data_IF_915236725909
#
_entry.id   IF_915236725909
#
_cell.length_a   1.000
_cell.length_b   1.000
_cell.length_c   1.000
_cell.angle_alpha   90.00
_cell.angle_beta   90.00
_cell.angle_gamma   90.00
#
_symmetry.space_group_name_H-M   'P 1'
#
loop_
_entity.id
_entity.type
_entity.pdbx_description
1 polymer ?
#
# COMPACT_ATOMS: atom_id res chain seq x y z
N UNK A 1 0.39 -30.83 -46.47
CA UNK A 1 1.71 -30.42 -45.62
C UNK A 1 2.63 -29.37 -45.73
N UNK A 2 2.04 -28.56 -45.29
CA UNK A 2 2.55 -27.37 -45.33
C UNK A 2 3.91 -27.24 -43.88
N UNK A 3 5.09 -26.77 -44.45
CA UNK A 3 6.63 -27.04 -43.27
C UNK A 3 6.22 -25.70 -42.17
N UNK A 4 6.59 -25.63 -40.62
CA UNK A 4 6.37 -25.04 -39.98
C UNK A 4 7.25 -23.36 -40.04
N UNK A 5 6.90 -22.23 -39.60
CA UNK A 5 7.27 -20.67 -40.00
C UNK A 5 9.02 -21.05 -38.93
N UNK A 6 10.17 -20.29 -39.42
CA UNK A 6 10.81 -20.08 -38.64
C UNK A 6 11.07 -19.13 -37.55
N UNK A 7 11.86 -19.12 -36.55
CA UNK A 7 11.99 -18.40 -35.30
C UNK A 7 11.81 -17.35 -35.22
N UNK A 8 11.93 -16.31 -34.18
CA UNK A 8 12.41 -14.93 -34.19
C UNK A 8 13.85 -14.57 -34.53
N UNK A 9 14.08 -13.56 -34.66
CA UNK A 9 15.38 -13.44 -34.50
C UNK A 9 16.14 -13.04 -32.83
N UNK A 10 17.48 -13.52 -32.09
CA UNK A 10 17.82 -13.47 -30.87
C UNK A 10 18.14 -11.67 -30.99
N UNK A 11 17.37 -10.89 -29.56
CA UNK A 11 17.95 -9.78 -29.50
C UNK A 11 18.77 -9.75 -28.74
N UNK A 12 19.94 -8.75 -29.37
CA UNK A 12 21.08 -8.37 -28.86
C UNK A 12 21.31 -7.78 -27.85
N UNK A 13 21.70 -8.57 -26.67
CA UNK A 13 22.26 -7.69 -25.43
C UNK A 13 22.78 -6.08 -25.84
N UNK A 14 22.12 -5.48 -24.93
CA UNK A 14 22.77 -4.06 -24.92
C UNK A 14 23.53 -4.03 -22.97
N UNK A 15 24.55 -3.91 -22.77
CA UNK A 15 25.34 -3.84 -22.37
C UNK A 15 24.57 -2.50 -21.14
N UNK A 16 23.82 -2.90 -20.29
CA UNK A 16 23.93 -2.02 -18.95
C UNK A 16 24.64 -1.81 -18.48
N UNK A 17 25.34 -0.19 -18.11
CA UNK A 17 25.44 0.88 -17.74
C UNK A 17 25.42 0.57 -16.01
N UNK A 18 26.62 0.22 -15.42
CA UNK A 18 26.31 0.33 -13.68
C UNK A 18 25.51 0.99 -13.29
N UNK A 19 24.89 0.89 -12.13
CA UNK A 19 24.34 1.79 -11.14
C UNK A 19 25.12 1.14 -9.81
N UNK A 20 25.71 1.89 -8.67
CA UNK A 20 26.54 1.15 -7.36
C UNK A 20 25.40 0.31 -6.95
N UNK A 21 26.71 -0.31 -5.66
CA UNK A 21 26.87 -2.00 -5.38
C UNK A 21 25.33 -1.60 -3.72
N UNK A 22 25.10 -3.09 -4.28
CA UNK A 22 24.82 -3.49 -2.86
C UNK A 22 23.05 -4.29 -2.35
N UNK A 23 21.85 -3.97 -3.18
CA UNK A 23 20.85 -4.63 -3.20
C UNK A 23 20.93 -5.70 -4.47
N UNK A 24 20.21 -6.66 -4.39
CA UNK A 24 19.86 -8.08 -5.53
C UNK A 24 19.15 -7.19 -6.74
N UNK A 25 19.07 -6.98 -7.86
CA UNK A 25 18.92 -7.02 -9.20
C UNK A 25 17.11 -6.75 -8.63
N UNK A 26 16.69 -7.45 -7.69
CA UNK A 26 15.11 -8.18 -7.57
C UNK A 26 14.69 -8.37 -5.86
N UNK A 27 14.38 -7.24 -5.37
CA UNK A 27 14.25 -7.06 -3.90
C UNK A 27 13.25 -8.21 -3.38
N UNK A 28 13.00 -9.21 -2.64
CA UNK A 28 11.82 -9.19 -2.23
C UNK A 28 10.75 -8.74 -1.66
N UNK A 29 9.48 -8.67 -2.11
CA UNK A 29 8.29 -7.97 -2.27
C UNK A 29 7.20 -8.60 -0.81
N UNK A 30 6.37 -8.07 -0.14
CA UNK A 30 5.48 -8.57 0.61
C UNK A 30 4.63 -9.53 -0.27
N UNK A 31 4.00 -10.50 0.32
CA UNK A 31 2.51 -11.23 -0.02
C UNK A 31 1.65 -10.63 -0.55
N UNK A 32 1.27 -9.32 0.45
CA UNK A 32 -0.06 -8.65 0.27
C UNK A 32 -0.20 -7.27 -0.13
N UNK A 33 -0.58 -7.21 -1.21
CA UNK A 33 -0.83 -5.39 -2.09
C UNK A 33 -1.82 -5.01 -2.09
N UNK A 34 -1.83 -3.69 -2.84
CA UNK A 34 -3.02 -3.46 -3.65
C UNK A 34 -2.91 -3.05 -4.86
N UNK A 35 -4.61 -3.61 -5.86
CA UNK A 35 -4.24 -3.35 -6.99
C UNK A 35 -4.38 -1.42 -7.33
N UNK A 36 -3.78 -0.67 -8.48
CA UNK A 36 -3.65 0.72 -8.16
C UNK A 36 -4.15 0.74 -9.59
N UNK A 37 -5.32 1.86 -9.82
CA UNK A 37 -5.70 2.28 -11.36
C UNK A 37 -4.71 3.55 -11.17
N UNK A 38 -3.71 3.57 -12.43
CA UNK A 38 -3.42 5.11 -13.11
C UNK A 38 -4.49 5.60 -13.57
N UNK A 39 -4.87 7.00 -13.03
CA UNK A 39 -5.68 7.95 -13.22
C UNK A 39 -4.93 9.06 -13.87
N UNK A 40 -3.65 9.46 -13.34
CA UNK A 40 -3.56 10.08 -13.97
C UNK A 40 -1.62 10.11 -14.77
N UNK A 41 -0.91 10.41 -15.36
CA UNK A 41 0.45 10.11 -15.53
C UNK A 41 1.24 11.59 -16.41
N UNK A 42 2.19 11.95 -16.17
CA UNK A 42 2.85 13.23 -16.79
C UNK A 42 4.15 12.46 -16.46
N UNK A 43 4.51 13.03 -17.79
CA UNK A 43 6.48 12.91 -18.64
C UNK A 43 6.74 14.68 -17.94
N UNK A 44 7.51 14.50 -17.21
CA UNK A 44 8.45 15.49 -16.61
C UNK A 44 9.39 16.07 -17.66
N UNK A 45 9.98 17.74 -18.25
CA UNK A 45 10.94 18.05 -18.53
C UNK A 45 12.44 16.58 -18.47
N UNK A 46 12.78 16.45 -17.34
CA UNK A 46 13.67 15.55 -17.20
C UNK A 46 13.84 14.29 -17.72
N UNK A 47 12.84 13.90 -18.08
CA UNK A 47 12.16 12.06 -18.57
C UNK A 47 11.71 11.69 -17.23
N UNK A 48 11.65 11.91 -15.98
CA UNK A 48 10.54 11.26 -15.03
C UNK A 48 9.23 11.32 -15.45
N UNK A 49 8.40 10.80 -14.52
CA UNK A 49 6.88 10.98 -14.21
C UNK A 49 6.19 10.80 -13.00
N UNK A 50 5.67 11.61 -13.19
CA UNK A 50 4.64 12.02 -12.24
C UNK A 50 3.21 11.26 -12.53
N UNK A 51 2.86 10.21 -11.40
CA UNK A 51 1.64 9.14 -11.54
C UNK A 51 0.91 9.38 -10.67
N UNK A 52 -0.26 9.55 -10.75
CA UNK A 52 -1.12 9.63 -9.64
C UNK A 52 -1.98 7.61 -9.78
N UNK A 53 -2.38 7.24 -8.73
CA UNK A 53 -2.66 6.66 -8.41
C UNK A 53 -3.63 6.00 -7.64
N UNK A 54 -5.32 5.68 -8.00
CA UNK A 54 -6.28 5.86 -7.42
C UNK A 54 -6.27 3.76 -6.36
N UNK A 55 -6.27 3.73 -5.39
CA UNK A 55 -6.02 2.41 -5.23
C UNK A 55 -7.74 1.46 -5.19
N UNK A 56 -7.76 -0.06 -5.44
CA UNK A 56 -8.97 -0.46 -5.99
C UNK A 56 -9.38 -1.42 -5.08
N UNK A 57 -8.81 -2.72 -5.13
CA UNK A 57 -8.55 -3.82 -4.39
C UNK A 57 -7.28 -4.34 -3.34
N UNK A 58 -7.38 -4.96 -2.47
CA UNK A 58 -6.72 -5.83 -1.94
C UNK A 58 -6.03 -7.15 -2.58
N UNK A 59 -5.00 -7.62 -2.77
CA UNK A 59 -4.67 -8.92 -3.57
C UNK A 59 -3.65 -9.26 -2.83
N UNK A 60 -3.92 -10.62 -2.79
CA UNK A 60 -2.46 -11.85 -2.66
C UNK A 60 -1.75 -12.48 -3.92
N UNK A 61 -0.61 -11.57 -3.56
CA UNK A 61 0.59 -12.35 -4.95
C UNK A 61 0.10 -14.06 -4.65
N UNK A 62 0.52 -14.72 -5.89
CA UNK A 62 0.38 -16.43 -6.13
C UNK A 62 1.28 -17.26 -6.44
N UNK A 63 1.83 -16.41 -7.39
CA UNK A 63 3.05 -16.69 -8.16
C UNK A 63 3.76 -15.22 -9.08
N UNK A 64 4.92 -15.66 -9.08
CA UNK A 64 6.22 -13.93 -9.32
C UNK A 64 6.49 -14.57 -10.74
N UNK A 65 6.21 -13.83 -12.15
CA UNK A 65 7.51 -13.93 -13.18
C UNK A 65 8.16 -12.67 -13.29
N UNK A 66 9.51 -13.11 -13.37
CA UNK A 66 10.68 -12.17 -13.14
C UNK A 66 11.62 -12.01 -14.04
N UNK A 67 11.34 -12.90 -15.47
CA UNK A 67 11.70 -12.91 -16.80
C UNK A 67 11.78 -11.40 -17.30
N UNK A 68 11.50 -10.62 -16.68
CA UNK A 68 11.36 -9.22 -17.50
C UNK A 68 12.32 -7.90 -16.83
N UNK A 69 12.30 -7.06 -17.20
CA UNK A 69 13.26 -5.80 -16.46
C UNK A 69 11.64 -4.73 -15.46
N UNK A 70 10.48 -5.96 -15.27
CA UNK A 70 9.88 -5.30 -14.31
C UNK A 70 8.96 -6.86 -13.89
N UNK A 71 8.55 -6.50 -12.63
CA UNK A 71 7.94 -7.92 -12.15
C UNK A 71 6.54 -7.95 -12.27
N UNK A 72 6.52 -9.37 -12.76
CA UNK A 72 4.98 -9.95 -13.05
C UNK A 72 4.47 -10.54 -11.77
N UNK A 73 3.25 -10.80 -12.03
CA UNK A 73 2.74 -11.24 -11.27
C UNK A 73 1.08 -11.88 -11.46
N UNK A 74 0.92 -13.34 -10.99
CA UNK A 74 -0.53 -13.48 -10.37
C UNK A 74 -1.16 -13.66 -9.79
N UNK A 75 -2.75 -13.02 -8.98
CA UNK A 75 -2.89 -12.42 -8.22
C UNK A 75 -4.10 -13.07 -7.47
N UNK A 76 -4.24 -13.10 -6.42
CA UNK A 76 -5.70 -13.63 -6.02
C UNK A 76 -6.42 -11.77 -5.37
N UNK A 77 -7.71 -11.92 -5.49
CA UNK A 77 -8.54 -10.62 -5.27
C UNK A 77 -8.54 -11.14 -3.35
N UNK A 78 -8.43 -10.07 -2.32
CA UNK A 78 -8.80 -10.43 -0.94
C UNK A 78 -10.29 -9.44 -0.88
N UNK A 79 -11.30 -10.22 -0.18
CA UNK A 79 -12.57 -9.81 0.21
C UNK A 79 -12.15 -8.35 1.61
N UNK A 80 -12.41 -7.55 1.40
CA UNK A 80 -12.27 -6.55 2.79
C UNK A 80 -13.84 -6.96 3.07
N UNK A 81 -13.94 -7.77 4.44
CA UNK A 81 -15.41 -7.66 5.29
C UNK A 81 -16.23 -6.49 5.41
N UNK A 82 -16.96 -5.61 5.47
CA UNK A 82 -17.71 -4.19 6.38
C UNK A 82 -18.54 -4.86 6.38
N UNK A 83 -18.74 -4.06 8.22
CA UNK A 83 -19.50 -4.44 9.17
C UNK A 83 -19.83 -3.11 9.30
N UNK A 84 -21.21 -2.10 8.60
CA UNK A 84 -21.30 -0.68 8.97
C UNK A 84 -21.41 -0.32 10.37
N UNK A 85 -22.24 -1.05 11.31
CA UNK A 85 -22.19 -0.87 12.30
C UNK A 85 -21.25 -1.13 13.67
N UNK A 86 -20.13 -2.40 12.90
CA UNK A 86 -18.76 -2.60 13.26
C UNK A 86 -17.64 -1.19 13.34
N UNK A 87 -17.95 -0.82 12.05
CA UNK A 87 -17.43 0.31 11.59
C UNK A 87 -17.65 1.48 12.57
N UNK A 88 -18.62 1.75 12.79
CA UNK A 88 -19.37 3.13 13.82
C UNK A 88 -18.29 2.79 14.95
N UNK A 89 -18.85 1.56 15.69
CA UNK A 89 -18.34 1.46 17.11
C UNK A 89 -16.61 1.57 16.69
N UNK A 90 -15.81 0.85 15.81
CA UNK A 90 -14.56 0.73 15.77
C UNK A 90 -13.79 2.23 15.91
N UNK A 91 -14.61 3.59 15.27
CA UNK A 91 -14.73 4.52 15.04
C UNK A 91 -14.48 5.33 16.26
N UNK A 92 -15.92 5.05 16.53
CA UNK A 92 -16.00 5.59 18.42
C UNK A 92 -14.80 5.66 19.47
N UNK A 93 -14.47 3.76 19.42
CA UNK A 93 -13.26 3.62 19.59
C UNK A 93 -11.67 4.21 19.39
N UNK A 94 -11.77 4.48 18.37
CA UNK A 94 -10.32 5.55 17.88
C UNK A 94 -10.48 6.92 18.20
N UNK A 95 -11.55 7.17 18.22
CA UNK A 95 -12.18 8.96 19.18
C UNK A 95 -11.47 8.78 19.88
N UNK A 96 -12.08 8.19 20.99
CA UNK A 96 -11.92 7.82 22.39
C UNK A 96 -10.39 7.73 23.12
N UNK A 97 -9.91 7.00 22.01
CA UNK A 97 -8.25 6.84 22.36
C UNK A 97 -7.60 8.29 21.76
N UNK A 98 -8.02 8.46 20.80
CA UNK A 98 -6.92 10.00 20.36
C UNK A 98 -7.30 11.51 21.34
N UNK A 99 -8.85 11.23 22.19
CA UNK A 99 -8.70 11.73 23.07
C UNK A 99 -8.08 11.67 24.41
N UNK A 100 -7.59 10.53 24.46
CA UNK A 100 -6.85 9.77 26.05
C UNK A 100 -5.60 10.05 25.92
N UNK A 101 -5.05 10.27 24.57
CA UNK A 101 -3.80 9.86 24.43
C UNK A 101 -3.36 11.85 24.21
N UNK A 102 -4.44 12.70 24.32
CA UNK A 102 -4.08 14.12 24.46
C UNK A 102 -4.31 14.08 22.64
N UNK A 103 -4.19 13.18 21.58
CA UNK A 103 -4.04 13.45 20.02
C UNK A 103 -4.45 15.07 19.79
N UNK A 104 -3.68 15.87 18.88
CA UNK A 104 -4.04 16.84 18.04
C UNK A 104 -4.77 16.48 16.89
N UNK A 105 -4.80 15.26 16.39
CA UNK A 105 -5.27 14.70 15.23
C UNK A 105 -7.26 14.24 15.47
N UNK A 106 -7.58 15.25 14.70
CA UNK A 106 -9.16 15.79 14.36
C UNK A 106 -9.59 14.42 13.33
N UNK A 107 -10.56 13.85 13.53
CA UNK A 107 -11.38 12.81 12.88
C UNK A 107 -11.91 13.59 11.73
N UNK A 108 -12.15 13.20 10.17
CA UNK A 108 -13.02 13.96 9.66
C UNK A 108 -14.84 13.29 9.95
N UNK A 109 -14.97 14.21 10.50
CA UNK A 109 -16.95 13.76 10.56
C UNK A 109 -17.38 13.23 9.38
N UNK A 110 -17.54 13.60 8.64
CA UNK A 110 -18.36 12.99 6.98
C UNK A 110 -17.99 12.01 6.80
N UNK A 111 -16.63 11.48 6.76
CA UNK A 111 -15.55 10.20 6.17
C UNK A 111 -16.39 9.06 6.85
N UNK A 112 -16.22 7.98 5.69
CA UNK A 112 -16.81 6.78 5.92
C UNK A 112 -15.93 6.12 7.13
N UNK A 113 -16.28 5.20 7.70
CA UNK A 113 -15.60 4.47 8.49
C UNK A 113 -14.37 4.06 7.86
N UNK A 114 -14.82 3.02 6.98
CA UNK A 114 -13.48 2.07 6.24
C UNK A 114 -12.69 2.99 5.55
N UNK A 115 -13.07 3.95 5.03
CA UNK A 115 -12.45 5.18 4.42
C UNK A 115 -11.48 6.30 5.36
N UNK A 116 -12.11 6.76 6.10
CA UNK A 116 -11.12 6.74 7.43
C UNK A 116 -9.97 5.93 8.23
N UNK A 117 -10.20 4.59 8.46
CA UNK A 117 -9.32 3.76 8.97
C UNK A 117 -8.52 3.47 7.33
N UNK A 118 -8.49 3.68 6.25
CA UNK A 118 -7.67 3.59 5.08
C UNK A 118 -6.69 4.86 4.91
N UNK A 119 -7.52 5.84 5.41
CA UNK A 119 -6.75 7.49 5.05
C UNK A 119 -5.60 7.39 6.24
N UNK A 120 -6.13 7.25 7.64
CA UNK A 120 -5.23 7.02 8.60
C UNK A 120 -3.91 6.40 8.00
N UNK A 121 -4.41 5.27 7.82
CA UNK A 121 -3.38 4.40 7.88
C UNK A 121 -2.50 4.45 6.84
N UNK A 122 -2.78 5.13 6.05
CA UNK A 122 -1.51 5.86 4.80
C UNK A 122 -0.85 7.06 5.51
N UNK A 123 -2.02 7.99 5.84
CA UNK A 123 -1.07 9.10 6.19
C UNK A 123 -0.32 9.19 7.42
N UNK A 124 -0.48 8.62 8.64
CA UNK A 124 -0.03 8.62 9.53
C UNK A 124 1.72 7.80 9.58
N UNK A 125 2.41 8.65 10.02
CA UNK A 125 3.93 8.59 9.62
C UNK A 125 4.10 7.49 10.78
N UNK A 126 3.36 5.79 9.87
CA UNK A 126 4.15 4.32 10.51
C UNK A 126 5.38 3.84 9.54
N UNK A 127 6.24 2.89 10.23
CA UNK A 127 7.01 2.58 9.76
C UNK A 127 6.27 1.70 8.67
N UNK A 128 7.48 1.30 7.62
CA UNK A 128 6.87 0.06 6.11
C UNK A 128 6.18 -1.05 7.47
N UNK A 129 6.68 -2.01 8.14
CA UNK A 129 6.51 -3.39 8.60
C UNK A 129 5.11 -2.85 9.30
N UNK A 130 4.99 -1.83 10.11
CA UNK A 130 3.75 -1.00 10.45
C UNK A 130 2.41 -1.06 9.29
N UNK A 131 2.72 -0.13 8.17
CA UNK A 131 1.63 -0.44 7.40
C UNK A 131 1.21 -1.81 6.66
N UNK A 132 2.17 -2.13 6.57
CA UNK A 132 2.55 -3.64 5.79
C UNK A 132 1.01 -4.53 6.82
N UNK A 133 1.48 -4.61 8.36
CA UNK A 133 0.32 -5.40 9.32
C UNK A 133 -1.14 -4.89 8.93
N UNK A 134 -0.88 -3.27 9.33
CA UNK A 134 -1.89 -2.86 8.64
C UNK A 134 -2.88 -3.19 7.12
N UNK A 135 -2.38 -3.17 6.41
CA UNK A 135 -3.19 -3.79 5.04
C UNK A 135 -3.17 -5.23 5.26
N UNK A 136 -2.88 -6.39 5.70
CA UNK A 136 -2.66 -7.52 5.99
C UNK A 136 -3.77 -7.85 6.89
N UNK A 137 -4.30 -7.09 7.62
CA UNK A 137 -5.86 -7.24 8.44
C UNK A 137 -6.91 -7.44 7.66
N UNK A 138 -7.46 -8.35 7.72
CA UNK A 138 -8.81 -8.86 6.98
C UNK A 138 -10.23 -7.87 7.63
N UNK A 139 -10.18 -6.93 6.73
CA UNK A 139 -10.88 -6.04 6.58
C UNK A 139 -10.54 -4.53 7.75
N UNK A 140 -11.59 -3.48 7.37
CA UNK A 140 -11.09 -1.96 8.13
C UNK A 140 -11.22 -2.37 9.79
N UNK A 141 -12.50 -2.96 10.54
CA UNK A 141 -12.66 -3.17 11.06
C UNK A 141 -11.04 -3.61 12.05
N UNK A 142 -10.71 -4.56 11.86
CA UNK A 142 -9.58 -4.97 12.17
C UNK A 142 -8.19 -4.29 12.00
N UNK A 143 -8.42 -4.00 10.86
CA UNK A 143 -7.50 -2.82 10.54
C UNK A 143 -7.17 -1.06 11.75
N UNK A 144 -8.86 -1.33 12.00
CA UNK A 144 -9.09 -0.29 12.82
C UNK A 144 -8.65 -0.57 14.63
N UNK A 145 -8.84 -1.54 14.95
CA UNK A 145 -8.23 -2.33 15.99
C UNK A 145 -6.56 -2.09 15.92
N UNK A 146 -6.16 -2.88 15.04
CA UNK A 146 -4.31 -2.52 15.09
C UNK A 146 -3.51 -1.42 14.73
N UNK A 147 -4.87 -0.44 14.39
CA UNK A 147 -4.37 1.12 14.21
C UNK A 147 -4.29 1.81 15.73
N UNK A 148 -5.55 1.49 16.81
CA UNK A 148 -5.39 2.03 17.67
C UNK A 148 -4.42 1.66 18.81
N UNK A 149 -3.90 0.58 18.59
CA UNK A 149 -2.96 -0.25 18.93
C UNK A 149 -1.66 0.09 18.65
N UNK A 150 -1.29 0.64 17.41
CA UNK A 150 0.17 1.34 17.46
C UNK A 150 -0.01 2.94 17.39
N UNK A 151 -1.12 3.37 17.91
CA UNK A 151 -1.42 4.93 18.25
C UNK A 151 -1.25 4.95 19.65
N UNK A 152 -1.58 3.70 20.10
CA UNK A 152 -1.34 3.79 21.68
C UNK A 152 -0.22 3.18 22.16
N UNK A 153 0.72 2.49 21.31
CA UNK A 153 2.58 2.24 21.92
C UNK A 153 2.88 3.74 21.45
N UNK A 154 2.67 4.37 20.38
CA UNK A 154 3.56 5.41 19.84
C UNK A 154 3.10 6.65 21.29
N UNK A 155 1.97 6.71 21.54
CA UNK A 155 1.68 7.33 22.93
C UNK A 155 2.73 6.95 24.17
N UNK A 156 2.59 6.59 24.53
CA UNK A 156 3.32 5.86 25.35
C UNK A 156 4.87 5.83 25.08
N UNK A 157 5.29 5.68 24.18
CA UNK A 157 6.71 6.06 23.55
C UNK A 157 7.21 8.06 23.44
N UNK A 158 6.20 8.43 23.68
CA UNK A 158 6.29 10.18 23.66
C UNK A 158 6.68 10.64 22.41
N UNK A 159 6.03 10.26 21.20
CA UNK A 159 5.63 10.28 19.95
C UNK A 159 4.65 11.66 19.87
N UNK A 160 4.65 12.62 19.08
CA UNK A 160 3.61 13.22 18.37
C UNK A 160 3.57 12.49 17.08
N UNK A 161 1.60 12.52 16.80
CA UNK A 161 1.25 11.56 15.33
C UNK A 161 1.51 12.76 14.68
N UNK A 162 2.88 12.36 13.80
CA UNK A 162 2.67 13.09 12.92
C UNK A 162 2.67 12.41 11.28
N UNK A 163 1.26 13.70 10.57
CA UNK A 163 0.77 13.35 9.34
C UNK A 163 1.62 13.97 8.29
N UNK A 164 1.80 12.74 7.42
CA UNK A 164 2.39 13.04 5.84
C UNK A 164 1.40 13.81 5.33
N UNK A 165 1.88 15.23 4.61
CA UNK A 165 0.91 15.86 3.90
C UNK A 165 0.89 15.57 2.98
N UNK A 166 -0.66 15.64 2.29
CA UNK A 166 -1.82 14.95 1.26
C UNK A 166 -1.29 16.02 0.29
N UNK A 167 -0.27 15.10 -0.67
CA UNK A 167 -0.38 15.50 -2.17
C UNK A 167 -1.48 15.53 -2.80
#
# INVERSE_FOLDING_TARGET
>A
PAAPPPPPPRARGGRRGGRGAGAPDNPAVFPTGCAGLITHCEQLPDGRYNIVLRGLYKFRIVEEDQSRSYRRASVETLAEPEDAEGLREARRRLERLLTGTGSNLKLPAGMDGADLVNALSQYLEFDPIEKQALLERNGPIDRCRALGDLLEMQSLAGGDFRQTPAQ
#
